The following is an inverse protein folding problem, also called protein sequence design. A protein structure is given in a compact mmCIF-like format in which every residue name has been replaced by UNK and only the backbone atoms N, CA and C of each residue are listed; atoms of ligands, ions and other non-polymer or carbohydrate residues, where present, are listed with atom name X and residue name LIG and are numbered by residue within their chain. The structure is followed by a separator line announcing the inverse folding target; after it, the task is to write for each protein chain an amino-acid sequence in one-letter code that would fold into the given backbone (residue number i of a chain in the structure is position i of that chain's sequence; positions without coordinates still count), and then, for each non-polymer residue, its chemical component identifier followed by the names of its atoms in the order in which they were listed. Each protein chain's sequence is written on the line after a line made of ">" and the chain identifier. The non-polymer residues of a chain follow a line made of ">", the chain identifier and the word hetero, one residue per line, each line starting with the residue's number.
data_IF_621820467297
#
_entry.id   IF_621820467297
#
_cell.length_a   1.000
_cell.length_b   1.000
_cell.length_c   1.000
_cell.angle_alpha   90.00
_cell.angle_beta   90.00
_cell.angle_gamma   90.00
#
_symmetry.space_group_name_H-M   'P 1'
#
loop_
_entity.id
_entity.type
_entity.pdbx_description
1 polymer ?
#
# COMPACT_ATOMS: atom_id res chain seq x y z
N UNK A 1 -1.36 3.14 -18.30
CA UNK A 1 -0.15 4.24 -18.22
C UNK A 1 0.74 3.67 -16.85
N UNK A 2 1.85 3.34 -17.46
CA UNK A 2 2.50 3.79 -16.02
C UNK A 2 3.42 4.35 -15.83
N UNK A 3 3.82 5.29 -14.77
CA UNK A 3 4.43 6.24 -14.73
C UNK A 3 5.62 5.75 -14.25
N UNK A 4 7.23 6.33 -14.64
CA UNK A 4 7.84 5.61 -13.93
C UNK A 4 8.47 7.09 -13.63
N UNK A 5 8.69 7.27 -12.10
CA UNK A 5 9.02 8.28 -10.88
C UNK A 5 10.47 8.61 -11.34
N UNK A 6 10.75 9.98 -11.00
CA UNK A 6 12.27 10.63 -10.63
C UNK A 6 12.99 9.79 -10.08
N UNK A 7 14.15 9.88 -9.86
CA UNK A 7 15.06 9.00 -9.29
C UNK A 7 15.21 7.29 -9.34
N UNK A 8 14.05 6.53 -10.50
CA UNK A 8 13.82 5.56 -10.33
C UNK A 8 14.20 4.66 -11.67
N UNK A 9 14.31 3.68 -11.70
CA UNK A 9 14.60 2.61 -12.77
C UNK A 9 15.71 2.96 -13.60
N UNK A 10 16.13 3.53 -13.18
CA UNK A 10 17.39 3.94 -14.09
C UNK A 10 19.08 3.57 -13.04
N UNK A 11 19.55 3.83 -12.18
CA UNK A 11 20.34 3.56 -11.21
C UNK A 11 20.12 4.18 -9.87
N UNK A 12 20.57 3.04 -8.95
CA UNK A 12 20.16 2.86 -7.14
C UNK A 12 20.68 5.00 -6.63
N UNK A 13 21.64 5.28 -7.67
CA UNK A 13 21.95 6.67 -7.31
C UNK A 13 21.18 7.47 -7.35
N UNK A 14 20.29 7.46 -8.17
CA UNK A 14 18.92 8.65 -8.03
C UNK A 14 18.22 8.83 -7.42
N UNK A 15 18.06 7.55 -6.04
CA UNK A 15 17.76 8.06 -4.76
C UNK A 15 18.66 8.38 -4.22
N UNK A 16 19.65 9.39 -4.32
CA UNK A 16 20.33 10.01 -3.39
C UNK A 16 20.40 11.60 -3.76
N UNK A 17 19.44 11.76 -4.68
CA UNK A 17 18.96 13.85 -5.49
C UNK A 17 17.90 14.11 -5.98
N UNK A 18 16.75 13.12 -5.98
CA UNK A 18 15.50 13.61 -6.29
C UNK A 18 14.48 14.06 -4.89
N UNK A 19 14.11 14.94 -5.04
CA UNK A 19 13.04 15.50 -4.33
C UNK A 19 11.49 15.17 -4.58
N UNK A 20 10.82 15.33 -3.70
CA UNK A 20 9.37 14.38 -3.69
C UNK A 20 8.45 15.43 -4.58
N UNK A 21 9.38 16.62 -4.94
CA UNK A 21 8.32 17.91 -5.09
C UNK A 21 8.33 17.37 -6.98
N UNK A 22 9.32 16.99 -7.38
CA UNK A 22 9.73 15.83 -8.78
C UNK A 22 9.05 14.98 -8.85
N UNK A 23 8.48 14.15 -8.18
CA UNK A 23 7.30 13.00 -8.22
C UNK A 23 5.97 13.57 -8.01
N UNK A 24 5.57 14.76 -7.93
CA UNK A 24 4.67 15.57 -7.60
C UNK A 24 4.23 16.35 -9.13
N UNK A 25 5.87 17.00 -9.20
CA UNK A 25 5.45 17.08 -11.08
C UNK A 25 5.15 16.45 -12.14
N UNK A 26 5.83 15.14 -11.68
CA UNK A 26 5.89 14.11 -12.72
C UNK A 26 4.13 13.52 -12.82
N UNK A 27 3.58 13.39 -11.64
CA UNK A 27 2.36 13.28 -11.64
C UNK A 27 1.10 14.48 -12.13
N UNK A 28 1.86 15.59 -12.26
CA UNK A 28 0.89 16.14 -12.43
C UNK A 28 0.95 16.64 -14.46
N UNK A 29 2.11 16.26 -15.03
CA UNK A 29 2.32 15.99 -16.31
C UNK A 29 1.70 15.20 -17.31
N UNK A 30 1.97 13.97 -16.16
CA UNK A 30 1.22 12.71 -16.78
C UNK A 30 -0.11 13.18 -16.60
N UNK A 31 -1.32 13.28 -15.73
CA UNK A 31 -2.51 13.82 -15.66
C UNK A 31 -3.07 14.96 -16.36
N UNK A 32 -2.05 15.85 -16.94
CA UNK A 32 -2.46 16.68 -17.70
C UNK A 32 -2.36 15.92 -19.06
N UNK A 33 -1.22 15.16 -19.37
CA UNK A 33 -1.13 14.69 -20.85
C UNK A 33 -2.61 13.84 -21.31
N UNK A 34 -2.70 12.59 -20.10
CA UNK A 34 -3.55 12.02 -20.16
C UNK A 34 -4.78 12.36 -20.32
N UNK A 35 -5.44 13.38 -19.63
CA UNK A 35 -6.72 14.35 -20.17
C UNK A 35 -6.39 14.76 -21.31
N UNK A 36 -5.29 14.98 -21.93
CA UNK A 36 -5.19 15.86 -23.31
C UNK A 36 -5.45 14.74 -24.12
N UNK A 37 -5.50 13.92 -24.18
CA UNK A 37 -5.00 12.60 -25.12
C UNK A 37 -6.74 11.74 -24.95
N UNK A 38 -7.13 11.92 -23.95
CA UNK A 38 -8.91 11.15 -23.55
C UNK A 38 -9.46 12.14 -24.27
N UNK A 39 -9.90 13.63 -23.97
CA UNK A 39 -10.57 14.17 -24.10
C UNK A 39 -11.65 14.46 -22.85
N UNK A 40 -12.17 15.28 -22.33
CA UNK A 40 -13.02 15.95 -21.24
C UNK A 40 -13.31 14.93 -20.26
N UNK A 41 -14.34 14.06 -20.85
CA UNK A 41 -15.17 13.01 -20.53
C UNK A 41 -15.04 11.66 -20.54
N UNK A 42 -13.71 11.24 -20.67
CA UNK A 42 -13.67 10.48 -20.18
C UNK A 42 -12.79 9.85 -18.69
N UNK A 43 -13.04 9.14 -17.83
CA UNK A 43 -12.69 8.80 -16.64
C UNK A 43 -11.38 8.77 -16.50
N UNK A 44 -10.20 8.96 -15.90
CA UNK A 44 -9.19 8.72 -15.21
C UNK A 44 -9.50 8.32 -13.63
N UNK A 45 -9.02 6.79 -13.30
CA UNK A 45 -8.52 6.97 -12.14
C UNK A 45 -6.58 6.70 -11.73
N UNK A 46 -6.77 6.71 -10.98
CA UNK A 46 -5.09 6.09 -10.47
C UNK A 46 -4.82 5.47 -9.46
N UNK A 47 -4.49 4.57 -9.81
CA UNK A 47 -3.69 3.48 -9.04
C UNK A 47 -2.48 3.70 -8.29
N UNK A 48 -2.40 3.64 -6.93
CA UNK A 48 -1.13 4.34 -6.26
C UNK A 48 -0.82 3.60 -5.47
N UNK A 49 0.50 2.75 -5.50
CA UNK A 49 1.21 1.57 -4.68
C UNK A 49 2.55 2.13 -4.09
N UNK A 50 2.20 1.79 -2.67
CA UNK A 50 3.32 2.69 -1.43
C UNK A 50 3.06 4.41 -1.61
N UNK A 51 4.22 4.41 -1.86
CA UNK A 51 5.09 5.98 -2.14
C UNK A 51 4.11 6.66 -3.66
N UNK A 52 3.22 5.67 -4.15
CA UNK A 52 2.89 6.15 -5.24
C UNK A 52 1.30 6.64 -4.91
N UNK A 53 0.45 5.79 -3.64
CA UNK A 53 -0.49 6.31 -3.41
C UNK A 53 -0.67 7.58 -2.44
N UNK A 54 0.70 7.74 -1.82
CA UNK A 54 0.82 9.07 -1.21
C UNK A 54 1.14 9.90 -2.29
N UNK A 55 1.67 10.03 -3.45
CA UNK A 55 1.52 11.05 -4.63
C UNK A 55 0.06 10.89 -5.05
N UNK A 56 -1.28 9.57 -5.08
CA UNK A 56 -2.51 10.32 -5.95
C UNK A 56 -3.09 10.69 -4.61
N UNK A 57 -2.84 10.87 -3.19
CA UNK A 57 -3.68 11.57 -2.40
C UNK A 57 -2.77 13.12 -2.57
N UNK A 58 -1.79 12.99 -2.11
CA UNK A 58 -1.43 14.61 -2.31
C UNK A 58 -2.13 15.39 -3.65
N UNK A 59 -2.14 14.88 -5.33
CA UNK A 59 -2.17 15.32 -6.01
C UNK A 59 -3.79 15.50 -6.08
N UNK A 60 -4.64 15.08 -5.65
CA UNK A 60 -5.80 14.61 -5.30
C UNK A 60 -6.42 16.16 -4.05
N UNK A 61 -5.57 16.28 -3.25
CA UNK A 61 -5.98 17.62 -1.94
C UNK A 61 -5.44 18.74 -3.09
N UNK A 62 -4.36 18.81 -3.82
CA UNK A 62 -4.05 19.81 -4.64
C UNK A 62 -5.14 20.34 -5.53
N UNK A 63 -5.64 19.60 -6.52
CA UNK A 63 -6.88 19.35 -6.79
C UNK A 63 -8.66 20.23 -6.26
N UNK A 64 -8.83 19.60 -5.01
CA UNK A 64 -9.59 20.43 -3.87
C UNK A 64 -8.96 21.71 -3.40
N UNK A 65 -7.48 21.80 -3.45
CA UNK A 65 -7.68 23.21 -3.12
C UNK A 65 -7.16 24.32 -4.21
N UNK A 66 -7.75 24.22 -5.26
CA UNK A 66 -8.52 24.83 -6.36
C UNK A 66 -7.07 24.66 -7.37
N UNK A 67 -6.16 24.00 -7.59
CA UNK A 67 -5.30 23.84 -8.39
C UNK A 67 -5.59 23.69 -9.84
N UNK A 68 -5.57 24.14 -11.20
CA UNK A 68 -5.88 23.74 -12.44
C UNK A 68 -5.37 21.98 -12.54
N UNK A 69 -6.06 21.49 -12.06
CA UNK A 69 -5.89 19.92 -12.67
C UNK A 69 -6.83 18.85 -12.62
N UNK A 70 -6.75 18.31 -13.84
CA UNK A 70 -7.21 16.96 -14.47
C UNK A 70 -7.87 16.27 -12.83
N UNK A 71 -9.20 16.13 -12.64
CA UNK A 71 -9.72 15.67 -11.27
C UNK A 71 -9.74 14.09 -11.80
N UNK A 72 -9.25 13.29 -11.20
CA UNK A 72 -9.42 11.85 -10.81
C UNK A 72 -11.06 11.41 -10.48
N UNK A 73 -11.61 10.59 -11.47
CA UNK A 73 -12.48 9.62 -11.35
C UNK A 73 -12.82 9.06 -9.81
N UNK A 74 -11.45 8.43 -9.24
CA UNK A 74 -11.52 7.39 -8.35
C UNK A 74 -9.94 7.24 -7.92
N UNK A 75 -9.60 6.54 -6.79
CA UNK A 75 -8.49 6.47 -6.29
C UNK A 75 -7.99 5.11 -6.23
N UNK A 76 -7.37 4.32 -6.30
CA UNK A 76 -7.43 2.79 -6.37
C UNK A 76 -5.87 2.75 -5.31
N UNK A 77 -5.36 2.30 -3.66
CA UNK A 77 -4.61 2.75 -3.31
C UNK A 77 -3.80 1.12 -2.22
N UNK A 78 -2.75 0.66 -2.75
CA UNK A 78 -1.83 -0.52 -2.41
C UNK A 78 -1.50 -0.10 -1.36
N UNK A 79 -1.58 -0.39 -0.10
CA UNK A 79 -0.57 -0.15 0.98
C UNK A 79 -0.06 1.67 0.93
N UNK A 80 -1.04 2.59 0.69
CA UNK A 80 -0.43 3.65 0.42
C UNK A 80 0.78 4.02 2.04
N UNK A 81 1.43 4.82 0.97
CA UNK A 81 2.22 5.56 2.35
C UNK A 81 1.79 6.78 3.18
N UNK A 82 0.85 7.02 4.08
CA UNK A 82 -0.26 7.58 4.32
C UNK A 82 0.74 8.34 5.82
N UNK A 83 1.18 7.54 6.31
CA UNK A 83 2.25 7.42 7.52
C UNK A 83 2.63 6.62 7.66
N UNK A 84 4.65 7.37 7.77
CA UNK A 84 5.65 6.24 7.95
C UNK A 84 6.52 6.27 9.24
N UNK A 85 6.78 5.38 9.81
CA UNK A 85 7.31 4.91 11.26
C UNK A 85 8.49 6.41 11.54
N UNK A 86 8.33 7.38 12.61
CA UNK A 86 9.28 8.10 13.31
C UNK A 86 10.67 7.43 12.85
N UNK A 87 11.02 5.91 12.57
CA UNK A 87 12.72 5.88 13.16
C UNK A 87 13.22 6.27 11.08
N UNK A 88 12.65 7.62 10.28
CA UNK A 88 13.18 7.60 9.14
C UNK A 88 14.14 9.10 9.98
N UNK A 89 13.52 9.93 10.78
CA UNK A 89 14.37 11.00 11.02
C UNK A 89 15.96 11.07 11.58
N UNK A 90 16.70 9.65 12.12
CA UNK A 90 17.82 9.46 12.13
C UNK A 90 18.48 9.54 10.69
N UNK A 91 18.03 9.81 9.51
CA UNK A 91 18.80 9.91 8.26
C UNK A 91 19.07 11.01 8.03
N UNK A 92 18.48 12.15 8.62
CA UNK A 92 18.94 13.17 8.70
C UNK A 92 20.22 14.01 9.25
N UNK A 93 20.85 13.41 9.85
CA UNK A 93 21.94 13.33 10.28
C UNK A 93 23.28 13.08 9.69
N UNK A 94 22.92 11.64 9.21
CA UNK A 94 23.68 10.88 7.87
C UNK A 94 24.09 11.72 6.94
N UNK A 95 22.78 11.97 5.82
CA UNK A 95 23.30 12.83 4.85
C UNK A 95 23.74 13.85 4.75
N UNK A 96 24.13 14.83 6.30
CA UNK A 96 25.41 15.73 6.23
C UNK A 96 26.82 15.04 6.05
N UNK A 97 26.73 14.08 6.63
CA UNK A 97 28.45 13.34 6.86
C UNK A 97 28.54 12.88 5.66
N UNK A 98 27.77 12.31 4.46
CA UNK A 98 28.00 11.38 3.83
C UNK A 98 28.88 12.30 2.26
N UNK A 99 28.52 13.43 2.27
CA UNK A 99 29.01 14.97 1.68
C UNK A 99 30.58 15.13 2.06
N UNK A 100 31.06 14.77 3.00
CA UNK A 100 32.33 14.75 3.27
C UNK A 100 33.03 13.59 2.33
N UNK A 101 34.58 13.56 1.57
CA UNK A 101 35.13 12.46 0.64
C UNK A 101 35.31 11.51 1.82
N UNK A 102 35.00 10.28 1.07
CA UNK A 102 35.32 8.95 1.49
C UNK A 102 34.14 8.50 2.19
N UNK A 103 33.32 9.49 2.87
CA UNK A 103 31.88 8.96 3.44
C UNK A 103 30.45 8.51 2.67
N UNK A 104 30.72 8.71 1.65
CA UNK A 104 29.62 8.09 0.52
C UNK A 104 28.69 7.17 0.95
N UNK A 105 29.27 6.27 1.72
CA UNK A 105 28.75 4.81 2.00
C UNK A 105 27.69 5.32 2.92
N UNK A 106 27.87 6.21 3.90
CA UNK A 106 26.94 6.79 4.89
C UNK A 106 25.67 7.37 4.46
N UNK A 107 25.49 8.12 3.08
CA UNK A 107 24.03 8.26 2.34
C UNK A 107 23.34 6.95 2.49
N UNK A 108 23.35 5.78 2.72
CA UNK A 108 23.14 4.80 2.32
C UNK A 108 22.30 3.90 4.12
N UNK A 109 21.43 3.25 3.53
CA UNK A 109 20.59 2.78 4.41
C UNK A 109 20.87 0.99 4.76
N UNK A 110 20.75 1.11 3.53
CA UNK A 110 21.19 -0.26 2.76
C UNK A 110 21.84 -0.55 1.48
N UNK A 111 22.96 -1.10 1.38
CA UNK A 111 23.55 -1.64 -0.19
C UNK A 111 23.56 -2.88 -0.21
N UNK A 112 23.01 -3.19 -1.39
CA UNK A 112 22.41 -5.24 -1.72
C UNK A 112 22.79 -5.07 -2.81
N UNK A 113 23.46 -6.11 -3.76
CA UNK A 113 23.46 -6.70 -4.97
C UNK A 113 21.81 -6.00 -5.56
N UNK A 114 21.66 -5.43 -6.90
CA UNK A 114 20.34 -5.10 -7.33
C UNK A 114 19.83 -5.92 -8.40
N UNK A 115 19.61 -7.30 -7.68
CA UNK A 115 18.80 -8.91 -8.27
C UNK A 115 17.50 -8.98 -8.96
N UNK A 116 16.88 -7.53 -8.75
CA UNK A 116 15.24 -7.45 -9.20
C UNK A 116 15.37 -6.15 -10.11
N UNK A 117 14.84 -6.66 -11.03
CA UNK A 117 14.83 -5.71 -12.27
C UNK A 117 13.92 -4.47 -12.47
N UNK A 118 12.82 -4.60 -11.44
CA UNK A 118 11.52 -3.81 -10.88
C UNK A 118 11.84 -2.96 -9.62
N UNK A 119 12.68 -3.60 -8.60
CA UNK A 119 13.06 -2.30 -7.76
C UNK A 119 14.15 -2.20 -7.26
N UNK A 120 14.78 -1.22 -7.00
CA UNK A 120 16.17 -1.59 -5.73
C UNK A 120 16.38 -2.28 -4.62
N UNK A 121 17.23 -2.65 -4.71
CA UNK A 121 17.42 -3.53 -3.29
C UNK A 121 18.11 -2.36 -2.36
N UNK A 122 19.01 -1.78 -2.75
CA UNK A 122 19.93 -0.81 -2.22
C UNK A 122 18.63 0.72 -1.54
N UNK A 123 18.62 0.94 -0.42
CA UNK A 123 17.67 2.25 -0.03
C UNK A 123 18.81 3.24 0.19
N UNK A 124 18.81 4.38 0.23
CA UNK A 124 19.46 5.53 0.83
C UNK A 124 18.48 6.47 1.94
N UNK A 125 19.02 7.33 2.61
CA UNK A 125 18.23 7.84 3.77
C UNK A 125 17.82 9.17 3.18
N UNK A 126 18.36 9.79 2.08
CA UNK A 126 17.66 10.54 1.56
C UNK A 126 15.89 10.22 1.30
N UNK A 127 15.98 9.21 0.35
CA UNK A 127 14.89 8.80 -0.10
C UNK A 127 13.63 8.71 0.96
N UNK A 128 14.56 7.90 1.88
CA UNK A 128 13.70 7.77 3.09
C UNK A 128 13.31 9.07 3.76
N UNK A 129 14.54 10.20 3.97
CA UNK A 129 13.80 11.53 4.31
C UNK A 129 12.72 11.96 3.17
N UNK A 130 13.05 12.15 1.99
CA UNK A 130 11.99 12.80 0.66
C UNK A 130 10.35 12.35 1.02
N UNK A 131 10.38 10.74 1.22
CA UNK A 131 9.10 10.31 1.65
C UNK A 131 8.48 10.84 3.01
N UNK A 132 9.32 10.90 4.13
CA UNK A 132 8.55 11.31 5.10
C UNK A 132 8.42 12.99 5.05
N UNK A 133 8.91 13.74 4.42
CA UNK A 133 8.99 14.63 3.94
C UNK A 133 7.42 14.79 3.37
N UNK A 134 7.02 14.25 2.17
CA UNK A 134 5.72 13.68 1.99
C UNK A 134 4.68 13.62 2.56
N UNK A 135 5.09 12.37 3.29
CA UNK A 135 4.18 12.08 4.55
C UNK A 135 3.54 12.97 5.47
N UNK A 136 4.42 13.90 5.91
CA UNK A 136 4.05 14.57 7.22
C UNK A 136 3.88 16.04 6.30
N UNK A 137 3.72 16.55 5.24
CA UNK A 137 2.86 16.97 4.21
C UNK A 137 1.31 16.93 4.02
N UNK A 138 1.56 15.82 4.13
CA UNK A 138 -0.10 15.24 3.99
C UNK A 138 -0.77 15.09 4.71
N UNK A 139 0.09 14.76 5.94
CA UNK A 139 -0.86 14.57 7.77
C UNK A 139 -1.26 16.32 8.19
N UNK A 140 -0.73 17.11 7.57
CA UNK A 140 -0.77 18.26 7.53
C UNK A 140 -1.43 19.05 6.94
N UNK A 141 -1.72 18.66 5.80
CA UNK A 141 -2.89 19.26 4.94
C UNK A 141 -4.33 18.66 4.86
N UNK A 142 -4.21 17.57 5.28
CA UNK A 142 -5.39 16.89 5.31
C UNK A 142 -6.28 16.89 7.18
N UNK A 143 -5.74 17.31 8.41
CA UNK A 143 -5.57 17.94 9.13
C UNK A 143 -6.07 19.21 9.17
N UNK A 144 -5.20 20.11 8.20
CA UNK A 144 -5.89 21.58 7.99
C UNK A 144 -7.36 21.62 7.53
N UNK A 145 -7.28 20.71 6.41
CA UNK A 145 -8.74 20.47 5.36
C UNK A 145 -10.14 19.81 6.63
N UNK A 146 -9.87 19.23 7.42
CA UNK A 146 -10.17 18.43 8.19
C UNK A 146 -10.99 19.49 9.39
N UNK A 147 -10.18 20.50 9.76
CA UNK A 147 -10.48 21.10 10.66
C UNK A 147 -12.04 22.11 10.37
N UNK A 148 -12.40 22.14 9.10
CA UNK A 148 -13.91 22.53 9.00
C UNK A 148 -14.97 21.25 9.12
N UNK A 149 -14.51 20.43 9.42
CA UNK A 149 -15.03 18.78 9.20
C UNK A 149 -15.05 18.23 8.14
N UNK A 150 -15.97 16.68 7.79
CA UNK A 150 -15.13 15.59 6.76
C UNK A 150 -15.21 16.84 5.67
N UNK A 151 -14.02 16.03 4.77
CA UNK A 151 -13.27 16.63 3.32
C UNK A 151 -14.75 16.27 2.43
N UNK A 152 -15.21 17.34 2.13
CA UNK A 152 -16.17 17.23 1.18
C UNK A 152 -15.05 16.94 -0.52
N UNK A 153 -15.80 16.42 -1.37
CA UNK A 153 -15.60 16.45 -2.36
C UNK A 153 -13.96 15.54 -3.05
N UNK A 154 -13.15 14.89 -1.42
CA UNK A 154 -12.22 13.94 -2.21
C UNK A 154 -12.59 12.77 -3.36
N UNK A 155 -12.26 12.57 -4.19
CA UNK A 155 -12.20 10.96 -5.29
C UNK A 155 -12.90 10.11 -4.55
N UNK A 156 -13.81 9.16 -4.85
CA UNK A 156 -13.99 7.51 -4.22
C UNK A 156 -12.33 7.30 -4.08
N UNK A 157 -12.26 6.79 -3.21
CA UNK A 157 -11.15 5.76 -2.80
C UNK A 157 -11.44 4.32 -2.56
N UNK A 158 -10.62 3.45 -3.08
CA UNK A 158 -10.65 2.12 -3.01
C UNK A 158 -9.17 1.98 -2.20
N UNK A 159 -9.32 0.96 -1.01
CA UNK A 159 -7.87 0.96 0.00
C UNK A 159 -7.45 -0.54 -0.06
N UNK A 160 -6.44 -1.14 -0.43
CA UNK A 160 -6.09 -2.09 -0.05
C UNK A 160 -4.96 -2.25 0.99
N UNK A 161 -5.38 -3.28 2.53
CA UNK A 161 -3.87 -3.32 3.61
C UNK A 161 -4.08 -4.54 3.77
N UNK A 162 -2.78 -4.87 4.21
CA UNK A 162 -2.36 -6.12 5.13
C UNK A 162 -2.82 -5.43 6.56
N UNK A 163 -3.14 -6.23 7.32
CA UNK A 163 -3.57 -5.71 8.56
C UNK A 163 -2.26 -5.79 9.83
N UNK A 164 -1.30 -6.28 9.15
CA UNK A 164 0.38 -6.37 9.84
C UNK A 164 1.33 -5.56 8.92
N UNK A 165 1.27 -5.09 7.85
CA UNK A 165 1.72 -4.25 7.12
C UNK A 165 2.82 -3.44 8.25
N UNK A 166 4.13 -4.16 7.60
CA UNK A 166 4.92 -3.27 8.85
C UNK A 166 6.03 -1.93 8.10
N UNK A 167 5.45 -1.78 6.97
CA UNK A 167 5.69 -0.46 6.56
C UNK A 167 4.37 0.57 6.58
N UNK A 168 3.98 0.09 6.32
CA UNK A 168 2.23 1.17 6.30
C UNK A 168 1.40 0.66 7.63
N UNK A 169 1.37 1.89 8.43
CA UNK A 169 0.76 1.46 9.94
C UNK A 169 -0.87 1.11 9.27
N UNK A 170 -1.39 0.41 9.36
CA UNK A 170 -3.07 0.37 8.55
C UNK A 170 -3.95 1.19 9.61
N UNK A 171 -3.61 1.78 11.02
CA UNK A 171 -4.61 2.59 11.80
C UNK A 171 -4.42 3.88 11.65
N UNK A 172 -2.94 4.72 10.59
CA UNK A 172 -2.51 5.37 10.49
C UNK A 172 -3.47 6.14 8.94
N UNK A 173 -3.73 4.69 8.22
CA UNK A 173 -4.40 4.95 7.00
C UNK A 173 -5.75 5.32 6.95
N UNK A 174 -6.68 4.44 8.43
CA UNK A 174 -8.11 4.82 8.97
C UNK A 174 -8.04 6.36 9.18
N UNK A 175 -7.19 7.01 9.94
CA UNK A 175 -7.16 7.71 11.52
C UNK A 175 -6.38 9.32 10.62
N UNK A 176 -5.64 9.22 9.81
CA UNK A 176 -5.25 10.14 9.18
C UNK A 176 -5.71 10.44 7.58
N UNK A 177 -5.97 9.30 6.45
CA UNK A 177 -7.30 9.69 5.58
C UNK A 177 -8.36 9.25 5.14
N UNK A 178 -8.83 8.15 5.44
CA UNK A 178 -10.11 7.84 5.42
C UNK A 178 -11.38 8.35 6.94
N UNK A 179 -10.25 8.61 7.53
CA UNK A 179 -11.65 8.94 9.27
C UNK A 179 -11.83 10.35 8.66
N UNK A 180 -11.15 10.98 7.82
CA UNK A 180 -10.98 12.30 7.69
C UNK A 180 -12.05 13.02 6.82
N UNK A 181 -12.27 11.95 5.76
CA UNK A 181 -12.99 12.16 4.34
C UNK A 181 -14.27 12.35 4.76
N UNK A 182 -15.44 13.26 3.82
CA UNK A 182 -16.83 12.75 3.83
C UNK A 182 -17.37 11.32 3.59
N UNK A 183 -18.10 10.67 3.97
CA UNK A 183 -19.11 9.78 3.65
C UNK A 183 -19.69 9.75 1.96
N UNK A 184 -18.83 8.77 1.60
CA UNK A 184 -18.96 8.88 -0.04
C UNK A 184 -18.45 6.67 -0.47
N UNK A 185 -18.55 6.94 -1.37
CA UNK A 185 -17.64 5.55 -1.94
C UNK A 185 -16.26 5.11 -1.90
N UNK A 186 -16.19 5.46 -0.52
CA UNK A 186 -14.68 4.70 -0.08
C UNK A 186 -15.24 4.00 0.88
N UNK A 187 -13.83 2.98 0.61
CA UNK A 187 -13.43 1.70 0.67
C UNK A 187 -11.98 1.22 1.62
N UNK A 188 -12.52 0.17 2.86
CA UNK A 188 -11.49 -0.33 3.30
C UNK A 188 -10.95 -1.71 3.25
N UNK A 189 -9.96 -2.65 2.31
CA UNK A 189 -10.10 -3.95 2.44
C UNK A 189 -9.26 -4.24 2.93
N UNK A 190 -9.01 -4.96 4.07
CA UNK A 190 -7.87 -5.63 5.09
C UNK A 190 -7.65 -6.74 4.71
N UNK A 191 -6.72 -7.17 4.69
CA UNK A 191 -6.20 -8.28 4.36
C UNK A 191 -5.45 -9.12 6.24
N UNK A 192 -6.53 -9.88 6.51
CA UNK A 192 -5.74 -10.11 8.03
C UNK A 192 -4.74 -11.31 7.79
N UNK A 193 -4.12 -12.24 9.13
CA UNK A 193 -2.92 -12.83 8.66
C UNK A 193 -4.10 -14.30 8.95
N UNK A 194 -3.30 -15.16 7.95
CA UNK A 194 -3.87 -16.14 7.97
C UNK A 194 -3.92 -17.19 9.74
N UNK A 195 -4.91 -16.95 10.11
CA UNK A 195 -5.82 -17.57 11.69
C UNK A 195 -5.92 -19.00 11.83
N UNK A 196 -5.69 -20.01 11.21
CA UNK A 196 -5.02 -21.01 11.81
C UNK A 196 -4.71 -21.35 12.72
N UNK A 197 -4.88 -22.75 13.46
CA UNK A 197 -4.61 -22.33 14.90
C UNK A 197 -3.55 -23.53 15.12
N UNK A 198 -2.77 -23.87 13.87
CA UNK A 198 -1.34 -24.24 14.16
C UNK A 198 -0.56 -23.43 13.77
N UNK A 199 -1.41 -21.72 13.30
CA UNK A 199 0.02 -20.52 13.42
C UNK A 199 -0.36 -19.81 14.80
N UNK A 200 -1.51 -19.40 14.90
CA UNK A 200 -2.08 -18.98 16.12
C UNK A 200 -0.73 -19.04 17.24
N UNK A 201 -0.62 -20.13 18.00
CA UNK A 201 0.22 -19.88 19.05
C UNK A 201 2.54 -18.81 18.72
N UNK A 202 1.85 -19.26 17.51
CA UNK A 202 2.86 -18.68 16.99
C UNK A 202 3.14 -16.71 16.72
N UNK A 203 1.82 -16.67 16.78
CA UNK A 203 1.62 -14.63 16.19
C UNK A 203 2.22 -14.14 17.68
N UNK A 204 3.32 -13.12 17.55
CA UNK A 204 3.96 -12.21 18.01
C UNK A 204 2.70 -10.52 18.29
N UNK A 205 2.85 -10.39 16.87
CA UNK A 205 1.92 -9.43 16.40
C UNK A 205 -0.01 -9.79 16.06
N UNK A 206 -0.66 -10.23 16.96
CA UNK A 206 -1.60 -10.39 16.83
C UNK A 206 -2.48 -8.28 16.27
N UNK A 207 -3.06 -8.93 14.68
CA UNK A 207 -4.06 -7.71 14.17
C UNK A 207 -5.41 -7.41 14.50
N UNK A 208 -5.40 -9.07 15.36
CA UNK A 208 -7.20 -8.98 16.07
C UNK A 208 -7.85 -7.79 16.66
N UNK A 209 -7.32 -7.50 18.01
CA UNK A 209 -7.74 -6.55 18.56
C UNK A 209 -7.92 -4.77 17.27
N UNK A 210 -7.26 -4.48 16.17
CA UNK A 210 -7.26 -3.63 15.40
C UNK A 210 -8.42 -4.13 14.40
N UNK A 211 -8.54 -5.50 14.44
CA UNK A 211 -10.22 -5.66 13.01
C UNK A 211 -11.15 -5.60 14.26
N UNK A 212 -10.93 -5.84 15.37
CA UNK A 212 -12.36 -5.76 16.00
C UNK A 212 -12.85 -4.75 16.29
N UNK A 213 -11.79 -3.93 16.25
CA UNK A 213 -12.36 -2.42 16.99
C UNK A 213 -12.48 -1.35 15.56
N UNK A 214 -12.19 -1.45 14.56
CA UNK A 214 -12.89 -1.25 13.12
C UNK A 214 -13.83 -1.77 12.73
N UNK A 215 -14.46 -3.53 13.31
CA UNK A 215 -16.07 -3.78 13.07
C UNK A 215 -16.68 -3.18 14.17
N UNK A 216 -16.24 -2.91 15.28
CA UNK A 216 -17.06 -2.51 16.27
C UNK A 216 -17.46 -1.17 16.39
N UNK A 217 -16.65 -0.09 15.34
CA UNK A 217 -17.32 0.95 14.97
C UNK A 217 -18.20 1.03 14.25
N UNK A 218 -18.95 1.71 15.27
CA UNK A 218 -20.98 1.85 14.08
C UNK A 218 -21.23 2.69 13.18
N UNK A 219 -20.05 3.87 13.12
CA UNK A 219 -20.52 4.72 12.06
C UNK A 219 -18.88 5.37 11.61
N UNK A 220 -18.84 5.18 9.67
CA UNK A 220 -17.55 5.59 9.43
C UNK A 220 -17.73 6.25 8.25
N UNK A 221 -16.62 6.64 7.43
CA UNK A 221 -16.75 7.42 6.21
C UNK A 221 -16.39 6.69 5.37
N UNK A 222 -16.07 5.34 5.38
CA UNK A 222 -16.05 4.01 4.45
C UNK A 222 -16.45 2.85 4.73
N UNK A 223 -17.04 2.35 3.74
CA UNK A 223 -17.00 0.90 3.76
C UNK A 223 -15.97 -0.14 4.29
N UNK A 224 -15.90 -0.86 5.57
CA UNK A 224 -14.97 -1.98 5.98
C UNK A 224 -15.22 -3.34 5.14
N UNK A 225 -13.98 -3.78 4.68
CA UNK A 225 -14.24 -4.93 4.25
C UNK A 225 -12.85 -6.16 4.84
N UNK A 226 -13.23 -7.07 5.60
CA UNK A 226 -11.65 -7.76 5.99
C UNK A 226 -11.99 -9.21 5.41
N UNK A 227 -11.17 -9.37 4.76
CA UNK A 227 -10.50 -10.94 4.52
C UNK A 227 -9.71 -11.52 5.18
N UNK A 228 -10.71 -12.82 5.62
CA UNK A 228 -10.22 -13.42 6.76
C UNK A 228 -10.77 -15.12 6.97
N UNK A 229 -9.64 -15.55 7.85
CA UNK A 229 -10.23 -17.78 7.46
C UNK A 229 -11.80 -17.04 7.60
N UNK A 230 -12.69 -18.13 7.48
CA UNK A 230 -13.67 -19.00 7.57
C UNK A 230 -13.57 -19.18 9.27
N UNK A 231 -12.65 -20.23 9.61
CA UNK A 231 -12.75 -20.38 10.62
C UNK A 231 -11.06 -21.04 10.82
N UNK A 232 -11.17 -21.33 12.42
CA UNK A 232 -9.60 -21.85 12.82
C UNK A 232 -8.85 -22.96 11.98
N UNK A 233 -9.83 -23.40 11.65
CA UNK A 233 -9.89 -25.00 11.37
C UNK A 233 -9.02 -25.53 9.63
N UNK A 234 -9.75 -23.96 9.29
CA UNK A 234 -8.97 -24.19 7.60
C UNK A 234 -8.15 -23.02 7.38
N UNK A 235 -7.60 -23.07 5.94
CA UNK A 235 -7.08 -22.04 5.21
C UNK A 235 -8.00 -21.20 4.68
N UNK A 236 -9.36 -21.95 4.22
CA UNK A 236 -10.25 -20.79 3.30
C UNK A 236 -10.59 -19.82 3.69
N UNK A 237 -11.20 -18.97 2.92
CA UNK A 237 -11.19 -17.54 3.64
C UNK A 237 -12.48 -17.06 3.05
N UNK A 238 -13.01 -15.98 3.85
CA UNK A 238 -14.26 -15.00 3.78
C UNK A 238 -13.97 -13.83 3.69
N UNK A 239 -14.87 -13.05 3.08
CA UNK A 239 -14.76 -11.49 3.41
C UNK A 239 -16.42 -11.19 4.90
N UNK A 240 -15.79 -10.66 5.48
CA UNK A 240 -16.42 -9.71 6.38
C UNK A 240 -16.71 -7.98 5.72
N UNK A 241 -18.25 -7.91 5.48
CA UNK A 241 -18.14 -6.34 5.14
C UNK A 241 -19.56 -6.03 5.91
N UNK A 242 -18.50 -4.83 6.72
CA UNK A 242 -19.50 -3.79 7.65
C UNK A 242 -19.73 -2.68 6.87
N UNK A 243 -20.84 -2.36 6.89
CA UNK A 243 -21.76 -1.36 6.44
C UNK A 243 -21.44 0.17 6.96
N UNK A 244 -21.21 0.90 6.50
CA UNK A 244 -20.23 2.30 6.72
C UNK A 244 -21.24 3.12 7.79
N UNK A 245 -22.54 2.72 8.02
CA UNK A 245 -23.39 3.73 8.44
C UNK A 245 -23.95 2.84 9.76
N UNK A 246 -25.48 1.89 9.15
CA UNK A 246 -25.51 1.17 10.26
C UNK A 246 -24.37 -0.35 10.81
N UNK A 247 -23.45 -0.04 10.70
CA UNK A 247 -22.73 -1.19 11.36
C UNK A 247 -22.82 -2.43 11.05
N UNK A 248 -23.72 -2.82 10.06
CA UNK A 248 -24.42 -4.16 10.01
C UNK A 248 -23.36 -4.75 9.11
N UNK A 249 -23.05 -5.90 9.90
CA UNK A 249 -22.07 -7.07 8.76
C UNK A 249 -22.67 -8.02 8.47
N UNK A 250 -21.91 -8.28 7.46
CA UNK A 250 -22.32 -9.63 6.56
C UNK A 250 -20.91 -10.41 6.19
N UNK A 251 -21.12 -11.38 5.93
CA UNK A 251 -20.48 -12.35 5.49
C UNK A 251 -20.73 -13.18 4.08
N UNK A 252 -19.35 -13.19 3.20
CA UNK A 252 -19.90 -13.84 2.17
C UNK A 252 -18.10 -14.79 1.97
N UNK A 253 -18.31 -16.15 1.76
CA UNK A 253 -17.55 -17.49 1.84
C UNK A 253 -16.95 -16.96 0.10
N UNK A 254 -15.24 -16.82 -0.25
CA UNK A 254 -14.91 -17.16 -0.89
C UNK A 254 -14.49 -18.57 -1.59
N UNK A 255 -14.24 -18.46 -2.69
CA UNK A 255 -13.75 -19.84 -3.41
C UNK A 255 -11.88 -19.39 -3.66
N UNK A 256 -11.47 -19.24 -2.03
CA UNK A 256 -9.19 -18.65 -2.43
C UNK A 256 -9.20 -19.52 -0.76
N UNK A 257 -8.61 -19.53 -0.74
CA UNK A 257 -7.64 -20.18 0.67
C UNK A 257 -6.07 -19.77 0.75
N UNK A 258 -5.48 -19.36 1.82
CA UNK A 258 -4.19 -19.34 2.43
C UNK A 258 -3.03 -20.37 1.61
N UNK A 259 -2.48 -20.63 0.86
CA UNK A 259 -1.33 -21.04 0.40
C UNK A 259 -0.98 -21.92 1.43
N UNK A 260 -0.35 -22.99 1.77
CA UNK A 260 0.52 -23.76 2.61
C UNK A 260 1.76 -22.66 2.51
N UNK A 261 2.41 -22.58 4.42
CA UNK A 261 3.67 -21.71 4.32
C UNK A 261 3.34 -20.34 4.61
N UNK A 262 2.09 -20.11 3.54
CA UNK A 262 2.32 -18.45 3.66
C UNK A 262 1.10 -17.82 4.74
N UNK A 263 1.59 -16.94 6.11
CA UNK A 263 1.19 -16.27 6.76
C UNK A 263 0.54 -15.40 7.29
N UNK A 264 0.87 -14.48 6.33
CA UNK A 264 0.52 -12.77 6.14
C UNK A 264 0.89 -12.30 5.44
N UNK A 265 0.01 -11.26 4.23
CA UNK A 265 0.60 -10.31 3.20
C UNK A 265 1.62 -9.61 3.51
N UNK A 266 2.99 -9.37 3.03
CA UNK A 266 3.41 -7.93 3.19
C UNK A 266 2.87 -7.38 2.03
N UNK A 267 3.06 -5.90 2.38
CA UNK A 267 3.01 -4.85 1.42
C UNK A 267 3.48 -5.31 -0.09
N UNK A 268 4.65 -5.60 -0.10
CA UNK A 268 4.69 -5.73 -1.61
C UNK A 268 4.63 -6.47 -2.31
N UNK A 269 3.60 -7.77 -1.85
CA UNK A 269 2.75 -8.64 -2.37
C UNK A 269 1.56 -7.97 -2.70
N UNK A 270 1.06 -7.44 -2.52
CA UNK A 270 -0.38 -6.72 -3.19
C UNK A 270 -0.46 -6.71 -4.54
N UNK A 271 0.20 -5.97 -5.07
CA UNK A 271 -0.18 -5.93 -6.56
C UNK A 271 0.44 -7.14 -7.34
N UNK A 272 1.09 -7.99 -6.73
CA UNK A 272 1.37 -8.79 -7.67
C UNK A 272 0.80 -10.36 -7.62
N UNK A 273 0.28 -11.06 -9.06
CA UNK A 273 -0.22 -12.15 -9.02
C UNK A 273 0.54 -13.19 -8.56
N UNK A 274 0.07 -14.78 -8.49
CA UNK A 274 0.55 -16.05 -7.76
C UNK A 274 1.66 -17.10 -8.79
N UNK A 275 0.82 -16.43 -10.11
CA UNK A 275 1.55 -16.30 -11.15
C UNK A 275 2.51 -15.81 -11.50
N UNK A 276 3.12 -14.56 -11.09
CA UNK A 276 3.95 -13.60 -11.54
C UNK A 276 5.12 -14.14 -12.19
N UNK A 277 6.00 -13.93 -12.99
CA UNK A 277 6.93 -14.72 -13.29
C UNK A 277 8.14 -14.33 -12.68
N UNK A 278 8.09 -13.05 -11.87
CA UNK A 278 9.25 -12.62 -10.99
C UNK A 278 8.83 -13.10 -9.46
N UNK A 279 7.73 -12.76 -9.08
CA UNK A 279 7.35 -12.66 -7.88
C UNK A 279 6.56 -13.98 -6.99
N UNK A 280 5.96 -14.57 -8.33
CA UNK A 280 5.02 -15.92 -7.72
C UNK A 280 5.90 -16.88 -7.62
N UNK A 281 5.01 -17.74 -6.67
CA UNK A 281 4.82 -18.85 -6.36
C UNK A 281 4.66 -20.12 -6.93
N UNK A 282 3.76 -19.91 -7.77
CA UNK A 282 3.18 -20.81 -8.76
C UNK A 282 4.22 -21.14 -9.92
N UNK A 283 4.48 -21.76 -10.17
CA UNK A 283 5.97 -22.37 -11.08
C UNK A 283 5.13 -22.74 -12.17
N UNK A 284 5.48 -22.00 -13.47
CA UNK A 284 5.74 -21.95 -15.06
C UNK A 284 7.62 -22.85 -15.33
N UNK A 285 7.40 -23.79 -15.90
CA UNK A 285 9.05 -24.31 -16.17
C UNK A 285 9.33 -23.45 -17.12
N UNK A 286 10.58 -23.20 -16.15
CA UNK A 286 11.68 -22.29 -17.17
C UNK A 286 11.94 -21.43 -17.64
N UNK A 287 11.82 -20.56 -17.02
CA UNK A 287 11.99 -19.11 -17.47
C UNK A 287 13.12 -18.40 -17.95
N UNK A 288 14.01 -19.11 -17.33
CA UNK A 288 15.57 -19.09 -17.80
C UNK A 288 15.82 -17.91 -16.63
N UNK A 289 15.35 -17.55 -15.79
CA UNK A 289 15.89 -16.61 -14.89
C UNK A 289 15.22 -16.53 -13.11
N UNK A 290 16.03 -16.21 -12.09
CA UNK A 290 15.68 -15.98 -11.20
C UNK A 290 13.75 -15.92 -10.52
N UNK A 291 13.47 -16.93 -9.74
CA UNK A 291 12.22 -16.38 -9.25
C UNK A 291 12.26 -16.34 -7.69
N UNK A 292 11.71 -14.93 -7.76
CA UNK A 292 11.89 -14.63 -5.96
C UNK A 292 11.08 -14.89 -5.23
N UNK A 293 10.11 -15.59 -5.54
CA UNK A 293 9.07 -16.14 -4.63
C UNK A 293 8.78 -18.02 -3.91
N UNK A 294 10.19 -17.75 -4.69
CA UNK A 294 10.27 -19.57 -4.42
C UNK A 294 10.68 -19.99 -2.83
N UNK A 295 10.32 -19.28 -1.69
CA UNK A 295 11.32 -19.66 -0.61
C UNK A 295 10.04 -19.89 0.66
N UNK A 296 10.19 -21.21 1.65
CA UNK A 296 9.64 -22.27 2.30
C UNK A 296 8.78 -21.55 3.08
N UNK A 297 8.94 -20.76 3.83
CA UNK A 297 7.83 -19.56 5.01
C UNK A 297 7.67 -18.13 4.60
N UNK A 298 6.56 -17.88 4.12
CA UNK A 298 6.11 -16.43 3.68
C UNK A 298 5.29 -15.65 4.85
N UNK A 299 5.45 -14.89 5.25
CA UNK A 299 4.42 -13.74 5.87
C UNK A 299 5.32 -12.00 6.12
N UNK A 300 4.87 -11.57 6.57
CA UNK A 300 5.30 -10.07 7.25
C UNK A 300 6.40 -10.08 8.58
N UNK A 301 7.38 -9.09 8.12
CA UNK A 301 8.65 -9.33 8.97
C UNK A 301 7.55 -9.04 10.79
N UNK A 302 8.64 -10.10 11.56
CA UNK A 302 7.79 -9.54 13.00
C UNK A 302 6.41 -9.91 13.23
N UNK A 303 5.77 -10.76 12.04
CA UNK A 303 4.30 -11.46 12.87
C UNK A 303 4.56 -12.68 13.32
N UNK A 304 5.68 -13.55 13.22
CA UNK A 304 5.74 -14.99 13.90
C UNK A 304 6.67 -14.59 14.98
N UNK A 305 6.76 -15.39 15.73
CA UNK A 305 7.70 -15.66 16.79
C UNK A 305 8.97 -16.86 16.29
N UNK A 306 9.72 -16.50 14.94
CA UNK A 306 10.73 -17.28 14.37
C UNK A 306 11.74 -16.04 13.92
N UNK A 307 13.32 -16.36 13.79
CA UNK A 307 14.52 -16.02 13.22
C UNK A 307 13.86 -15.22 11.91
N UNK A 308 14.21 -14.03 11.72
CA UNK A 308 13.80 -13.43 10.57
C UNK A 308 14.55 -13.76 9.06
N UNK A 309 15.49 -14.79 9.16
CA UNK A 309 15.95 -15.58 8.29
C UNK A 309 15.24 -16.93 8.15
N UNK A 310 14.11 -17.02 9.09
CA UNK A 310 13.66 -18.23 8.51
C UNK A 310 12.21 -18.03 7.82
N UNK A 311 12.00 -16.83 7.95
CA UNK A 311 10.44 -16.28 7.23
C UNK A 311 11.06 -15.27 6.07
N UNK A 312 10.60 -15.38 5.09
CA UNK A 312 10.84 -14.95 3.73
C UNK A 312 9.67 -13.74 3.84
N UNK A 313 9.72 -12.31 3.22
CA UNK A 313 8.60 -11.60 2.85
C UNK A 313 7.84 -12.18 1.75
N UNK A 314 7.04 -12.35 1.84
CA UNK A 314 5.80 -12.52 1.27
C UNK A 314 6.03 -11.70 -0.47
N UNK A 315 6.10 -12.34 -1.88
CA UNK A 315 6.28 -11.35 -2.72
C UNK A 315 5.13 -11.07 -3.94
N UNK A 316 4.00 -11.93 -3.83
CA UNK A 316 2.80 -12.34 -4.32
C UNK A 316 1.49 -12.32 -3.52
N UNK A 317 0.68 -12.19 -4.20
CA UNK A 317 -1.02 -12.05 -3.14
C UNK A 317 -1.93 -13.00 -3.89
N UNK A 318 -1.76 -14.53 -2.88
CA UNK A 318 -2.71 -15.19 -3.18
C UNK A 318 -4.25 -15.08 -3.71
N UNK A 319 -4.66 -13.53 -2.96
CA UNK A 319 -5.97 -13.23 -3.16
C UNK A 319 -5.82 -12.11 -4.31
N UNK A 320 -4.80 -11.95 -5.15
CA UNK A 320 -4.71 -11.36 -6.10
C UNK A 320 -5.91 -11.14 -7.10
N UNK A 321 -6.60 -12.29 -7.27
CA UNK A 321 -7.87 -12.50 -8.53
C UNK A 321 -9.13 -11.37 -7.56
N UNK A 322 -9.20 -11.93 -6.11
CA UNK A 322 -10.20 -11.04 -5.39
C UNK A 322 -10.04 -9.42 -5.41
N UNK A 323 -8.72 -9.61 -5.29
CA UNK A 323 -8.48 -7.81 -4.91
C UNK A 323 -8.68 -6.99 -6.87
N UNK A 324 -8.35 -7.80 -7.76
CA UNK A 324 -9.09 -7.57 -9.01
C UNK A 324 -10.31 -7.11 -9.40
N UNK A 325 -11.41 -8.37 -9.00
CA UNK A 325 -12.13 -8.51 -8.66
C UNK A 325 -12.97 -6.97 -8.09
N UNK A 326 -12.81 -6.66 -6.86
CA UNK A 326 -13.02 -5.61 -6.04
C UNK A 326 -12.48 -4.21 -6.96
N UNK A 327 -11.56 -4.19 -7.76
CA UNK A 327 -11.33 -2.85 -8.46
C UNK A 327 -12.06 -2.67 -9.57
N UNK A 328 -12.72 -4.26 -10.29
CA UNK A 328 -13.33 -4.32 -11.59
C UNK A 328 -14.84 -3.24 -10.88
N UNK A 329 -15.59 -4.23 -9.56
CA UNK A 329 -16.45 -3.63 -9.16
C UNK A 329 -16.32 -1.95 -8.97
N UNK A 330 -15.14 -1.49 -8.30
CA UNK A 330 -14.80 0.16 -8.02
C UNK A 330 -15.31 0.75 -9.00
N UNK A 331 -14.71 0.09 -10.43
CA UNK A 331 -14.59 1.10 -11.60
C UNK A 331 -15.63 1.06 -12.24
N UNK A 332 -16.54 0.37 -12.44
CA UNK A 332 -18.08 -0.22 -12.83
C UNK A 332 -18.78 1.15 -13.07
N UNK A 333 -19.29 1.14 -13.96
CA UNK A 333 -20.35 2.59 -13.60
C UNK A 333 -21.47 2.82 -13.19
N UNK A 334 -22.04 3.25 -12.28
CA UNK A 334 -22.44 3.03 -11.38
C UNK A 334 -24.29 2.41 -12.26
N UNK A 335 -24.89 1.63 -12.14
CA UNK A 335 -26.19 0.82 -12.38
C UNK A 335 -27.26 1.62 -12.08
#
# INVERSE_FOLDING_TARGET
>A
VGLRLPGHGTAPSGLLTFEFEDMQAAVRVAMRDLRKQLGPDKPIYMVGYSNGGALAVDYSLSVLEGEALPRPAGLILLSPAIAVSRLAVIGRIRTGVSELPGFGRAAWQVISPEVDPYKYQSFSFHAAGETQRLTSRLDDRLATMAEKGPIQGFPPTLVFLSTVDSTVQAPAVVDVLLGRLALGHNELVLFDVNRESRVQPLLVADPGPLTQRLLDTPKRAYTLTVVTNVNPRTEQVKELHADPQSGRQTARLLDLSWPDGVFSLSHVALPFPPDDPLYGYESREDLGHIQLGRIDAHGENGVLQIPGWMLTRQRSNPFHSYLLERIDDFVAPAT
#
